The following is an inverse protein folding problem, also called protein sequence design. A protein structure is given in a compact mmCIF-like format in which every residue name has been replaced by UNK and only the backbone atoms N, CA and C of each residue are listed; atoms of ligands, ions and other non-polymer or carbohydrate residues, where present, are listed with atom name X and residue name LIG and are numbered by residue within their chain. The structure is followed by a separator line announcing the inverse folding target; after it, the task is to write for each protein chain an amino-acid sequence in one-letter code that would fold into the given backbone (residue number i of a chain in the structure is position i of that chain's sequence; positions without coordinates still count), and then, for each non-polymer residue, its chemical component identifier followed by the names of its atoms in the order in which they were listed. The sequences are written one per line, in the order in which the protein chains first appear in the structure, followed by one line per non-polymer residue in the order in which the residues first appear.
data_IF_184371085107
#
_entry.id   IF_184371085107
#
_cell.length_a   1.000
_cell.length_b   1.000
_cell.length_c   1.000
_cell.angle_alpha   90.00
_cell.angle_beta   90.00
_cell.angle_gamma   90.00
#
_symmetry.space_group_name_H-M   'P 1'
#
loop_
_entity.id
_entity.type
_entity.pdbx_description
1 polymer ?
#
# COMPACT_ATOMS: atom_id res chain seq x y z
N UNK A 1 -1.62 11.57 -16.42
CA UNK A 1 -1.07 11.85 -15.74
C UNK A 1 -0.04 10.96 -16.03
N UNK A 2 1.15 11.55 -16.23
CA UNK A 2 2.66 11.21 -16.26
C UNK A 2 3.45 11.05 -14.63
N UNK A 3 3.66 10.42 -13.88
CA UNK A 3 4.10 10.01 -12.75
C UNK A 3 5.51 10.46 -12.90
N UNK A 4 6.38 10.69 -12.37
CA UNK A 4 7.95 11.34 -12.03
C UNK A 4 8.47 9.90 -12.35
N UNK A 5 9.01 9.73 -13.20
CA UNK A 5 10.24 8.21 -13.39
C UNK A 5 11.16 8.37 -11.86
N UNK A 6 11.21 8.25 -11.15
CA UNK A 6 12.61 8.45 -10.56
C UNK A 6 13.37 7.60 -10.70
N UNK A 7 14.20 7.64 -11.40
CA UNK A 7 15.17 6.74 -12.44
C UNK A 7 16.17 6.43 -11.75
N UNK A 8 16.23 6.69 -10.61
CA UNK A 8 17.26 6.51 -9.06
C UNK A 8 17.08 6.91 -7.96
N UNK A 9 16.83 6.38 -7.10
CA UNK A 9 16.80 6.14 -5.80
C UNK A 9 17.54 5.25 -4.96
N UNK A 10 19.15 5.30 -5.34
CA UNK A 10 19.66 4.43 -4.83
C UNK A 10 20.04 2.97 -4.39
N UNK A 11 21.02 2.27 -4.15
CA UNK A 11 20.88 1.04 -3.81
C UNK A 11 20.13 0.79 -2.32
N UNK A 12 19.32 0.28 -2.02
CA UNK A 12 18.37 0.08 -0.76
C UNK A 12 19.63 -0.80 0.34
N UNK A 13 20.84 -1.22 -0.07
CA UNK A 13 21.53 -2.03 1.45
C UNK A 13 21.15 -2.93 1.58
N UNK A 14 19.88 -3.62 1.66
CA UNK A 14 19.18 -4.49 2.51
C UNK A 14 20.25 -5.70 2.45
N UNK A 15 20.72 -6.14 3.81
CA UNK A 15 21.39 -7.39 4.11
C UNK A 15 20.22 -8.40 4.30
N UNK A 16 18.97 -8.19 5.13
CA UNK A 16 18.17 -9.62 5.42
C UNK A 16 16.85 -9.27 4.79
N UNK A 17 16.69 -10.69 3.93
CA UNK A 17 15.46 -11.27 3.49
C UNK A 17 14.03 -10.37 3.61
N UNK A 18 13.48 -10.24 5.04
CA UNK A 18 12.17 -10.18 5.72
C UNK A 18 11.51 -9.64 6.59
N UNK A 19 12.48 -8.38 5.76
CA UNK A 19 12.51 -7.04 7.13
C UNK A 19 12.25 -5.76 6.61
N UNK A 20 11.12 -5.06 6.12
CA UNK A 20 11.02 -3.89 5.76
C UNK A 20 10.87 -3.24 6.27
N UNK A 21 10.83 -2.61 8.11
CA UNK A 21 11.55 -2.23 9.01
C UNK A 21 12.83 -1.76 8.72
N UNK A 22 13.58 -2.68 8.31
CA UNK A 22 15.37 -2.62 7.96
C UNK A 22 15.76 -2.11 6.79
N UNK A 23 14.88 -1.82 6.13
CA UNK A 23 14.96 -1.50 4.61
C UNK A 23 15.30 0.32 4.09
N UNK A 24 16.23 0.57 3.89
CA UNK A 24 16.33 2.31 4.10
C UNK A 24 15.23 2.60 2.87
N UNK A 25 14.95 2.47 1.75
CA UNK A 25 13.79 2.22 0.68
C UNK A 25 12.62 2.41 1.16
N UNK A 26 12.19 1.26 2.28
CA UNK A 26 10.97 0.82 2.95
C UNK A 26 10.64 2.35 3.74
N UNK A 27 11.55 2.68 4.28
CA UNK A 27 11.57 4.03 5.42
C UNK A 27 11.95 4.98 5.08
N UNK A 28 11.59 5.24 2.80
CA UNK A 28 11.63 6.51 2.82
C UNK A 28 10.26 6.21 2.41
N UNK A 29 9.22 5.32 2.20
CA UNK A 29 8.17 5.26 1.53
C UNK A 29 8.24 4.54 0.30
N UNK A 30 9.58 4.26 -0.68
CA UNK A 30 10.09 4.28 -1.34
C UNK A 30 9.73 2.88 -2.10
N UNK A 31 8.58 2.73 -3.05
CA UNK A 31 8.61 1.08 -3.63
C UNK A 31 9.36 0.43 -4.63
N UNK A 32 9.68 -0.49 -4.35
CA UNK A 32 10.98 -1.22 -5.30
C UNK A 32 10.29 -1.23 -6.27
N UNK A 33 11.57 -1.25 -7.56
CA UNK A 33 11.28 -1.57 -9.04
C UNK A 33 12.12 -3.28 -9.09
N UNK A 34 12.31 -4.01 -9.53
CA UNK A 34 13.31 -4.97 -9.63
C UNK A 34 14.68 -4.84 -9.42
N UNK A 35 15.25 -3.92 -9.98
CA UNK A 35 16.28 -3.99 -10.45
C UNK A 35 17.08 -3.23 -9.75
N UNK A 36 16.34 -2.74 -8.45
CA UNK A 36 16.59 -1.83 -7.04
C UNK A 36 17.15 -2.44 -5.63
N UNK A 37 16.96 -3.14 -5.88
CA UNK A 37 16.81 -4.47 -4.93
C UNK A 37 17.43 -5.94 -5.22
N UNK A 38 18.87 -6.18 -4.67
CA UNK A 38 19.48 -7.57 -4.75
C UNK A 38 18.18 -8.96 -4.68
N UNK A 39 17.07 -8.60 -4.26
CA UNK A 39 16.00 -9.33 -3.85
C UNK A 39 15.03 -9.49 -4.78
N UNK A 40 14.95 -8.73 -5.29
CA UNK A 40 14.14 -7.93 -6.48
C UNK A 40 12.18 -8.02 -6.27
N UNK A 41 12.20 -7.23 -5.13
CA UNK A 41 10.83 -7.22 -4.26
C UNK A 41 10.47 -8.19 -3.97
N UNK A 42 10.34 -9.37 -4.38
CA UNK A 42 10.35 -10.28 -3.72
C UNK A 42 9.21 -10.68 -2.09
N UNK A 43 9.33 -9.28 -2.09
CA UNK A 43 9.50 -8.91 -0.14
C UNK A 43 8.20 -8.55 -0.30
N UNK A 44 7.21 -8.26 1.23
CA UNK A 44 5.91 -7.13 1.49
C UNK A 44 6.03 -5.81 0.99
N UNK A 45 6.63 -5.41 0.03
CA UNK A 45 6.69 -4.16 -0.44
C UNK A 45 6.21 -4.14 -2.33
N UNK A 46 5.92 -5.71 -2.49
CA UNK A 46 5.20 -6.10 -4.04
C UNK A 46 4.11 -5.49 -3.78
N UNK A 47 3.54 -5.18 -4.89
CA UNK A 47 2.09 -4.54 -5.29
C UNK A 47 0.84 -5.59 -5.23
N UNK A 48 1.50 -6.55 -5.00
CA UNK A 48 0.73 -7.81 -5.21
C UNK A 48 -0.34 -7.70 -3.86
N UNK A 49 -1.80 -7.44 -4.45
CA UNK A 49 -2.62 -7.80 -2.92
C UNK A 49 -2.88 -9.04 -1.98
N UNK A 50 -2.57 -8.73 -1.05
CA UNK A 50 -2.83 -9.87 0.05
C UNK A 50 -4.24 -10.70 0.00
N UNK A 51 -3.91 -11.80 -0.13
CA UNK A 51 -5.24 -13.06 0.00
C UNK A 51 -5.67 -13.26 1.39
N UNK A 52 -5.44 -12.67 1.90
CA UNK A 52 -5.68 -12.54 3.31
C UNK A 52 -7.18 -12.27 4.10
N UNK A 53 -7.80 -11.42 2.62
CA UNK A 53 -8.67 -10.61 3.16
C UNK A 53 -9.95 -10.86 1.82
N UNK A 54 -11.38 -10.70 2.51
CA UNK A 54 -12.41 -10.93 1.53
C UNK A 54 -13.15 -9.83 1.94
N UNK A 55 -14.47 -9.88 0.82
CA UNK A 55 -15.44 -8.63 1.17
C UNK A 55 -16.76 -9.45 2.16
N UNK A 56 -16.82 -8.84 3.04
CA UNK A 56 -17.53 -9.54 4.32
C UNK A 56 -18.74 -8.19 3.99
N UNK A 57 -20.22 -8.57 4.90
CA UNK A 57 -21.44 -7.55 4.58
C UNK A 57 -21.44 -7.74 6.08
N UNK A 58 -21.89 -7.08 6.77
CA UNK A 58 -21.97 -6.15 8.26
C UNK A 58 -23.50 -6.42 8.48
N UNK A 59 -23.46 -7.26 8.97
CA UNK A 59 -25.17 -7.75 9.72
C UNK A 59 -26.01 -6.64 10.47
N UNK A 60 -25.15 -5.73 10.86
CA UNK A 60 -26.00 -4.31 11.46
C UNK A 60 -26.63 -3.66 10.76
N UNK A 61 -25.77 -3.01 9.73
CA UNK A 61 -25.50 -1.92 9.11
C UNK A 61 -25.94 -1.90 7.62
N UNK A 62 -25.63 -3.40 6.96
CA UNK A 62 -25.51 -4.52 6.00
C UNK A 62 -25.02 -3.20 4.94
N UNK A 63 -23.93 -2.93 5.20
CA UNK A 63 -22.60 -2.09 4.43
C UNK A 63 -21.20 -3.21 3.93
N UNK A 64 -20.68 -2.88 3.23
CA UNK A 64 -19.79 -3.95 2.58
C UNK A 64 -18.48 -3.04 3.31
N UNK A 65 -17.26 -4.33 3.89
CA UNK A 65 -15.74 -3.78 3.93
C UNK A 65 -14.93 -5.25 3.62
N UNK A 66 -13.72 -4.93 3.62
CA UNK A 66 -13.03 -6.02 4.07
C UNK A 66 -12.62 -6.84 5.35
N UNK A 67 -13.01 -7.79 5.33
CA UNK A 67 -12.26 -8.31 6.68
C UNK A 67 -11.21 -9.29 6.44
N UNK A 68 -10.54 -9.28 7.36
CA UNK A 68 -9.29 -10.86 7.51
C UNK A 68 -9.53 -11.87 7.38
N UNK A 69 -9.19 -12.55 6.85
CA UNK A 69 -9.48 -14.28 6.71
C UNK A 69 -8.18 -14.89 7.75
N UNK A 70 -7.18 -14.28 7.44
CA UNK A 70 -5.84 -14.56 8.51
C UNK A 70 -5.31 -13.61 9.09
N UNK A 71 -4.20 -13.89 10.07
CA UNK A 71 -3.70 -12.88 11.15
C UNK A 71 -2.58 -12.42 9.97
N UNK A 72 -2.48 -11.08 10.16
CA UNK A 72 -1.46 -10.14 9.19
C UNK A 72 -0.89 -9.73 10.50
N UNK A 73 0.85 -10.01 9.94
CA UNK A 73 1.42 -9.52 10.64
C UNK A 73 1.95 -7.84 10.62
N UNK A 74 2.41 -7.80 11.91
CA UNK A 74 2.70 -6.21 12.24
C UNK A 74 3.73 -6.04 10.43
N UNK A 75 3.48 -4.83 10.10
CA UNK A 75 4.71 -4.36 9.08
C UNK A 75 3.86 -4.62 7.50
N UNK A 76 3.43 -6.21 7.34
CA UNK A 76 2.81 -6.74 6.19
C UNK A 76 1.99 -5.62 5.18
N UNK A 77 2.11 -5.35 3.98
CA UNK A 77 1.48 -4.98 3.21
C UNK A 77 0.41 -5.93 2.58
N UNK A 78 -0.86 -5.29 3.14
CA UNK A 78 -1.89 -5.87 2.41
C UNK A 78 -2.19 -5.71 1.31
N UNK A 79 -1.99 -4.46 0.79
CA UNK A 79 -2.92 -4.19 -0.35
C UNK A 79 -2.84 -3.05 -1.17
N UNK A 80 -3.12 -2.62 -2.29
CA UNK A 80 -2.74 -1.39 -2.94
C UNK A 80 -4.40 -0.41 -2.53
N UNK A 81 -4.20 0.67 -2.19
CA UNK A 81 -5.68 1.59 -2.41
C UNK A 81 -5.79 2.50 -3.76
N UNK A 82 -6.02 1.48 -4.83
CA UNK A 82 -6.23 2.15 -6.16
C UNK A 82 -7.57 2.87 -6.07
N UNK A 83 -7.41 4.17 -5.87
CA UNK A 83 -8.65 5.02 -5.93
C UNK A 83 -8.30 6.66 -6.51
N UNK A 84 -8.76 7.45 -7.49
CA UNK A 84 -8.36 8.76 -7.62
C UNK A 84 -7.45 9.46 -6.81
N UNK A 85 -6.37 10.14 -7.14
CA UNK A 85 -5.49 11.67 -6.58
C UNK A 85 -6.40 12.33 -7.38
N UNK A 86 -6.87 13.14 -6.18
CA UNK A 86 -7.63 14.40 -6.42
C UNK A 86 -6.86 15.78 -5.74
N UNK A 87 -6.86 17.03 -6.66
CA UNK A 87 -6.55 18.15 -6.35
C UNK A 87 -7.90 18.67 -5.08
N UNK A 88 -7.32 18.67 -3.89
CA UNK A 88 -8.66 18.87 -3.12
C UNK A 88 -7.65 20.58 -2.06
N UNK A 89 -8.66 20.90 -1.61
CA UNK A 89 -8.81 22.63 -1.01
C UNK A 89 -7.80 22.57 0.30
N UNK A 90 -6.71 23.11 0.05
CA UNK A 90 -6.19 23.33 1.96
C UNK A 90 -6.88 23.59 3.29
N UNK A 91 -8.07 24.50 2.96
CA UNK A 91 -8.99 24.58 4.29
C UNK A 91 -10.05 23.57 4.42
N UNK A 92 -9.57 22.92 5.59
CA UNK A 92 -10.17 21.79 6.54
C UNK A 92 -12.04 21.70 6.04
N UNK A 93 -12.51 22.83 5.74
CA UNK A 93 -14.10 23.17 6.11
C UNK A 93 -14.52 22.55 4.63
N UNK A 94 -13.33 23.04 3.85
CA UNK A 94 -14.00 23.01 1.93
C UNK A 94 -13.62 21.28 1.51
N UNK A 95 -12.48 20.47 2.00
CA UNK A 95 -12.19 19.47 1.67
C UNK A 95 -13.36 18.15 2.06
N UNK A 96 -13.89 17.62 0.95
CA UNK A 96 -14.75 16.55 0.96
C UNK A 96 -14.01 15.28 1.60
N UNK A 97 -15.26 15.28 1.95
CA UNK A 97 -14.38 13.62 3.09
C UNK A 97 -14.04 12.37 1.72
N UNK A 98 -13.14 11.51 2.13
CA UNK A 98 -13.12 10.64 1.35
C UNK A 98 -13.86 9.68 1.71
N UNK A 99 -15.15 8.97 0.98
CA UNK A 99 -16.55 8.15 0.80
C UNK A 99 -15.98 6.65 0.63
N UNK A 100 -14.58 6.19 0.03
CA UNK A 100 -14.40 5.16 -0.29
C UNK A 100 -14.42 5.24 -1.84
N UNK A 101 -13.59 4.50 -2.77
CA UNK A 101 -13.62 4.30 -4.02
C UNK A 101 -14.34 3.38 -4.70
N UNK A 102 -14.54 2.27 -3.90
CA UNK A 102 -15.36 0.72 -4.19
C UNK A 102 -15.47 0.41 -3.31
N UNK A 103 -16.65 0.01 -2.64
CA UNK A 103 -17.33 -1.21 -1.83
C UNK A 103 -18.91 -1.56 -1.99
N UNK A 104 -19.14 -1.14 -3.58
CA UNK A 104 -20.40 -1.84 -4.02
C UNK A 104 -20.87 -2.78 -4.33
#
# INVERSE_FOLDING_TARGET
MVFPVVRHFGSCNCWNPRRADSCRNTLMHVFFRPNYCPYSGKWDNGLEDSTKGFLGRNQRTRELGIVADEFIDAGEVFGQYVGEIEHVSSSPAKRPRNKGYRLV
#
